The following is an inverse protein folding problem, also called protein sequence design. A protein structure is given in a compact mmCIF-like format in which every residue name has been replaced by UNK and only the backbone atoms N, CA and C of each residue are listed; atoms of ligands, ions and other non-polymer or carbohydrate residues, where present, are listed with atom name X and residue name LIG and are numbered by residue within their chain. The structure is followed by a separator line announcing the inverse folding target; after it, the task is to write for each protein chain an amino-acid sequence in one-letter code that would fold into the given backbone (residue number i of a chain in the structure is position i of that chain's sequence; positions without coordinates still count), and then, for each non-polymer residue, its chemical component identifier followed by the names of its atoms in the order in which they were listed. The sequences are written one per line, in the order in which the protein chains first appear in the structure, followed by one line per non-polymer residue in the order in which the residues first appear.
data_IF_775115506941
#
_entry.id   IF_775115506941
#
_cell.length_a   1.000
_cell.length_b   1.000
_cell.length_c   1.000
_cell.angle_alpha   90.00
_cell.angle_beta   90.00
_cell.angle_gamma   90.00
#
_symmetry.space_group_name_H-M   'P 1'
#
loop_
_entity.id
_entity.type
_entity.pdbx_description
1 polymer ?
#
# COMPACT_ATOMS: atom_id res chain seq x y z
N UNK A 1 -24.40 -9.33 -16.36
CA UNK A 1 -24.47 -10.07 -15.53
C UNK A 1 -23.48 -9.63 -14.55
N UNK A 2 -23.83 -9.29 -13.33
CA UNK A 2 -22.75 -8.54 -12.52
C UNK A 2 -21.72 -9.47 -11.92
N UNK A 3 -20.56 -9.28 -12.51
CA UNK A 3 -18.90 -10.08 -12.29
C UNK A 3 -19.09 -9.64 -10.86
N UNK A 4 -19.00 -10.98 -10.45
CA UNK A 4 -18.81 -11.13 -8.99
C UNK A 4 -17.15 -11.33 -8.85
N UNK A 5 -16.25 -10.77 -8.39
CA UNK A 5 -15.18 -11.26 -8.00
C UNK A 5 -14.50 -12.14 -6.64
N UNK A 6 -13.25 -12.59 -6.42
CA UNK A 6 -13.22 -13.11 -5.51
C UNK A 6 -12.63 -12.43 -4.64
N UNK A 7 -13.30 -11.65 -2.93
CA UNK A 7 -12.53 -10.56 -2.09
C UNK A 7 -11.14 -10.90 -1.96
N UNK A 8 -10.46 -11.80 -2.21
CA UNK A 8 -9.02 -11.77 -2.60
C UNK A 8 -8.55 -11.58 -3.87
N UNK A 9 -9.46 -11.02 -5.03
CA UNK A 9 -8.90 -10.07 -6.03
C UNK A 9 -8.93 -9.04 -6.11
N UNK A 10 -10.77 -8.43 -5.73
CA UNK A 10 -10.69 -6.84 -5.60
C UNK A 10 -12.03 -6.93 -4.72
N UNK A 11 -12.20 -5.83 -4.02
CA UNK A 11 -13.57 -5.61 -2.83
C UNK A 11 -13.93 -4.26 -3.23
N UNK A 12 -15.34 -3.93 -3.65
CA UNK A 12 -15.44 -3.08 -3.89
C UNK A 12 -16.15 -2.37 -2.38
N UNK A 13 -15.76 -1.03 -2.70
CA UNK A 13 -16.58 -0.64 -1.19
C UNK A 13 -17.91 0.60 -2.03
N UNK A 14 -19.01 0.01 -1.31
CA UNK A 14 -20.06 0.63 -1.71
C UNK A 14 -20.11 2.11 -1.59
N UNK A 15 -19.42 2.32 -0.37
CA UNK A 15 -20.05 3.51 0.22
C UNK A 15 -19.16 4.61 -0.80
N UNK A 16 -17.96 4.47 -1.45
CA UNK A 16 -17.38 5.67 -2.51
C UNK A 16 -17.10 5.44 -4.10
N UNK A 17 -17.51 4.18 -4.27
CA UNK A 17 -17.67 3.41 -5.58
C UNK A 17 -16.07 2.80 -6.03
N UNK A 18 -15.35 3.16 -4.57
CA UNK A 18 -14.23 2.40 -5.51
C UNK A 18 -13.43 1.10 -5.21
N UNK A 19 -12.66 0.73 -6.10
CA UNK A 19 -12.17 -0.51 -5.77
C UNK A 19 -11.30 -0.92 -5.08
N UNK A 20 -10.61 -1.62 -4.60
CA UNK A 20 -9.57 -1.73 -4.21
C UNK A 20 -8.65 -3.42 -3.96
N UNK A 21 -7.63 -3.64 -4.22
CA UNK A 21 -7.00 -5.02 -4.46
C UNK A 21 -7.29 -5.84 -3.16
N UNK A 22 -7.76 -6.84 -3.56
CA UNK A 22 -7.85 -7.73 -2.66
C UNK A 22 -6.44 -8.50 -2.49
N UNK A 23 -6.12 -8.74 -0.72
CA UNK A 23 -4.88 -9.29 -0.16
C UNK A 23 -5.21 -11.05 -0.32
N UNK A 24 -3.84 -11.38 -0.58
CA UNK A 24 -3.99 -12.88 -0.27
C UNK A 24 -3.14 -13.82 0.89
N UNK A 25 -3.15 -15.01 1.38
CA UNK A 25 -2.12 -15.15 2.53
C UNK A 25 -1.50 -16.26 1.69
N UNK A 26 -1.17 -16.79 0.78
CA UNK A 26 -0.27 -17.48 0.19
C UNK A 26 1.02 -17.04 0.55
N UNK A 27 2.19 -17.65 1.19
CA UNK A 27 3.29 -17.11 0.77
C UNK A 27 4.19 -17.52 -0.32
N UNK A 28 4.98 -16.12 -0.94
CA UNK A 28 5.83 -15.96 -2.03
C UNK A 28 4.88 -15.31 -3.52
N UNK A 29 3.14 -14.95 -2.93
CA UNK A 29 2.68 -14.74 -4.41
C UNK A 29 2.66 -13.01 -3.96
N UNK A 30 2.51 -12.12 -5.16
CA UNK A 30 2.82 -10.94 -5.55
C UNK A 30 1.48 -10.16 -4.66
N UNK A 31 0.67 -10.76 -4.48
CA UNK A 31 -0.22 -9.77 -3.64
C UNK A 31 -0.75 -10.50 -1.97
N UNK A 32 0.36 -11.21 -1.72
CA UNK A 32 0.60 -11.37 -0.21
C UNK A 32 0.78 -10.48 1.17
N UNK A 33 -0.47 -10.58 1.74
CA UNK A 33 -0.76 -9.83 3.24
C UNK A 33 1.05 -9.11 3.53
N UNK A 34 1.72 -10.02 3.82
CA UNK A 34 2.82 -9.54 4.74
C UNK A 34 4.03 -8.73 3.59
N UNK A 35 3.14 -8.76 2.27
CA UNK A 35 4.91 -8.17 1.49
C UNK A 35 5.02 -6.82 1.69
N UNK A 36 6.05 -6.43 2.83
CA UNK A 36 6.39 -5.07 3.11
C UNK A 36 7.49 -4.36 2.40
N UNK A 37 7.11 -3.10 1.46
CA UNK A 37 8.09 -2.46 0.38
C UNK A 37 8.54 -1.12 0.61
N UNK A 38 9.40 -0.91 0.21
CA UNK A 38 9.79 0.27 -0.02
C UNK A 38 8.69 1.32 -0.55
N UNK A 39 8.71 2.49 -0.50
CA UNK A 39 7.47 3.41 -1.27
C UNK A 39 8.21 4.52 -1.85
N UNK A 40 9.29 4.52 -2.83
CA UNK A 40 9.81 5.76 -3.21
C UNK A 40 8.69 5.40 -4.76
N UNK A 41 9.02 6.66 -4.81
CA UNK A 41 7.90 7.25 -6.14
C UNK A 41 8.93 7.96 -7.06
N UNK A 42 9.96 9.06 -6.86
CA UNK A 42 10.79 9.97 -7.77
C UNK A 42 12.54 9.90 -7.40
N UNK A 43 13.06 10.29 -8.28
CA UNK A 43 14.35 10.57 -8.55
C UNK A 43 14.65 11.82 -7.90
N UNK A 44 13.78 12.46 -8.17
CA UNK A 44 13.63 14.12 -7.59
C UNK A 44 13.84 14.63 -5.94
N UNK A 45 14.75 13.60 -5.15
CA UNK A 45 14.46 13.70 -3.82
C UNK A 45 15.14 13.43 -3.22
N UNK A 46 15.96 13.17 -1.78
CA UNK A 46 16.25 12.06 -1.43
C UNK A 46 15.49 11.24 -0.41
N UNK A 47 14.74 10.23 -1.47
CA UNK A 47 13.87 9.56 -0.50
C UNK A 47 13.99 8.38 0.30
N UNK A 48 15.50 7.40 0.57
CA UNK A 48 15.98 6.72 1.30
C UNK A 48 16.76 7.47 2.36
N UNK A 49 16.41 6.43 3.55
CA UNK A 49 16.81 7.26 4.41
C UNK A 49 17.60 5.95 5.18
N UNK A 50 19.20 6.00 5.32
CA UNK A 50 19.39 5.00 5.67
C UNK A 50 20.69 5.16 6.90
N UNK A 51 20.86 4.91 7.74
CA UNK A 51 21.68 5.36 9.24
C UNK A 51 21.78 6.86 9.20
N UNK A 52 20.39 7.21 9.39
CA UNK A 52 20.49 8.91 9.45
C UNK A 52 20.96 9.80 8.53
N UNK A 53 21.64 9.29 6.93
CA UNK A 53 21.71 10.00 5.93
C UNK A 53 20.15 9.86 4.68
N UNK A 54 19.74 10.89 4.22
CA UNK A 54 19.21 11.04 3.38
C UNK A 54 20.09 10.72 1.99
N UNK A 55 19.63 9.75 1.27
CA UNK A 55 20.23 9.42 -0.42
C UNK A 55 19.23 9.80 -1.11
N UNK A 56 19.78 10.23 -2.44
CA UNK A 56 19.21 9.66 -3.90
C UNK A 56 18.69 8.39 -4.07
N UNK A 57 17.77 7.97 -4.52
CA UNK A 57 17.05 6.20 -4.88
C UNK A 57 16.76 6.71 -6.99
N UNK A 58 17.41 5.06 -7.19
CA UNK A 58 17.48 5.21 -8.79
C UNK A 58 16.11 4.67 -9.56
N UNK A 59 15.75 4.76 -10.27
CA UNK A 59 14.65 4.49 -11.52
C UNK A 59 14.58 2.73 -11.12
N UNK A 60 15.96 1.93 -11.25
CA UNK A 60 16.00 0.24 -10.76
C UNK A 60 15.38 0.52 -9.46
N UNK A 61 15.66 0.96 -8.74
CA UNK A 61 15.20 1.04 -7.25
C UNK A 61 13.50 1.25 -7.07
N UNK A 62 13.08 2.24 -7.88
CA UNK A 62 11.80 2.62 -7.93
C UNK A 62 10.86 1.61 -8.08
N UNK A 63 11.54 0.93 -9.88
CA UNK A 63 10.31 -0.63 -10.64
C UNK A 63 10.72 -1.34 -9.86
N UNK A 64 11.77 -1.95 -9.03
CA UNK A 64 12.13 -2.84 -8.25
C UNK A 64 10.48 -3.55 -7.39
N UNK A 65 10.41 -4.74 -8.01
CA UNK A 65 9.43 -5.53 -7.04
C UNK A 65 9.13 -5.12 -5.50
N UNK A 66 10.31 -4.89 -4.95
CA UNK A 66 10.76 -4.31 -3.47
C UNK A 66 9.88 -3.21 -3.18
N UNK A 67 9.67 -2.54 -4.24
CA UNK A 67 9.06 -1.13 -4.51
C UNK A 67 7.52 -0.89 -4.57
N UNK A 68 6.49 -0.43 -3.81
CA UNK A 68 5.38 -0.16 -4.12
C UNK A 68 5.09 0.32 -5.49
N UNK A 69 6.03 0.96 -6.51
CA UNK A 69 5.81 1.51 -7.87
C UNK A 69 5.79 0.16 -8.49
N UNK A 70 6.67 -0.94 -8.65
CA UNK A 70 7.21 -1.70 -9.14
C UNK A 70 6.04 -3.17 -8.85
N UNK A 71 6.02 -3.03 -7.38
CA UNK A 71 4.68 -4.07 -7.51
C UNK A 71 2.90 -3.66 -7.82
N UNK A 72 3.17 -2.36 -8.02
CA UNK A 72 1.30 -1.75 -8.54
C UNK A 72 1.81 -2.43 -10.20
N UNK A 73 2.64 -1.62 -11.02
CA UNK A 73 3.31 -1.85 -12.27
C UNK A 73 3.05 -3.50 -12.56
N UNK A 74 3.40 -4.05 -11.51
CA UNK A 74 3.03 -5.84 -11.52
C UNK A 74 2.31 -6.66 -11.36
N UNK A 75 0.87 -5.54 -10.74
CA UNK A 75 -0.24 -5.96 -9.90
C UNK A 75 -1.08 -5.50 -11.81
N UNK A 76 -0.88 -4.65 -12.58
CA UNK A 76 -1.52 -4.05 -13.38
C UNK A 76 -1.15 -4.78 -14.81
N UNK A 77 -0.12 -5.20 -14.95
CA UNK A 77 0.20 -6.63 -15.61
C UNK A 77 -0.70 -7.57 -15.56
N UNK A 78 -1.14 -8.36 -14.81
CA UNK A 78 -1.95 -9.35 -14.31
C UNK A 78 -3.08 -9.05 -14.75
N UNK A 79 -3.73 -7.92 -15.00
CA UNK A 79 -5.18 -7.56 -15.00
C UNK A 79 -6.14 -7.39 -14.06
N UNK A 80 -5.88 -7.34 -12.73
CA UNK A 80 -6.78 -8.06 -11.72
C UNK A 80 -7.78 -7.60 -11.39
N UNK A 81 -9.06 -8.02 -11.65
CA UNK A 81 -10.51 -8.31 -11.58
C UNK A 81 -10.55 -7.27 -12.67
N UNK A 82 -10.27 -7.64 -13.80
CA UNK A 82 -10.32 -7.16 -15.36
C UNK A 82 -9.84 -5.54 -15.71
N UNK A 83 -8.85 -5.50 -14.56
CA UNK A 83 -8.35 -3.84 -14.51
C UNK A 83 -7.14 -4.00 -14.66
N UNK A 84 -6.32 -2.84 -15.25
CA UNK A 84 -5.11 -2.18 -15.27
C UNK A 84 -4.61 -1.34 -14.49
N UNK A 85 -5.75 -0.62 -13.96
CA UNK A 85 -5.61 0.94 -14.00
C UNK A 85 -5.06 1.16 -12.24
N UNK A 86 -4.84 0.14 -11.85
CA UNK A 86 -4.40 0.11 -10.03
C UNK A 86 -3.61 1.34 -9.74
N UNK A 87 -3.46 2.20 -8.91
CA UNK A 87 -3.03 2.75 -8.21
C UNK A 87 -2.21 3.11 -6.58
N UNK A 88 -1.70 3.76 -5.91
CA UNK A 88 -1.82 3.86 -4.87
C UNK A 88 -2.73 4.40 -4.13
N UNK A 89 -3.12 4.58 -3.28
CA UNK A 89 -4.23 5.09 -2.56
C UNK A 89 -3.69 6.36 -1.89
N UNK A 90 -4.95 7.65 -2.08
CA UNK A 90 -4.13 8.82 -1.15
C UNK A 90 -4.05 8.66 0.48
N UNK A 91 -3.79 9.35 1.56
CA UNK A 91 -4.26 8.98 3.08
C UNK A 91 -5.61 9.05 2.76
N UNK A 92 -6.73 9.88 2.39
CA UNK A 92 -7.85 9.90 3.00
C UNK A 92 -8.83 9.05 1.98
N UNK A 93 -8.01 8.21 1.58
CA UNK A 93 -9.03 7.28 0.95
C UNK A 93 -8.36 6.15 1.88
N UNK A 94 -7.77 5.85 2.47
CA UNK A 94 -7.49 4.66 3.21
C UNK A 94 -7.72 5.09 4.46
N UNK A 95 -7.83 6.23 5.23
CA UNK A 95 -8.16 6.47 6.39
C UNK A 95 -10.14 6.63 6.25
N UNK A 96 -10.73 6.28 4.73
CA UNK A 96 -11.84 6.09 4.63
C UNK A 96 -12.36 5.00 5.14
N UNK A 97 -11.15 3.66 4.75
CA UNK A 97 -11.26 2.27 5.64
C UNK A 97 -11.63 2.10 7.15
N UNK A 98 -11.34 3.47 7.62
CA UNK A 98 -10.84 2.63 9.23
C UNK A 98 -12.49 2.60 9.87
N UNK A 99 -12.42 1.44 10.19
CA UNK A 99 -13.50 1.08 11.67
C UNK A 99 -12.98 0.52 12.76
N UNK A 100 -13.59 2.02 13.46
CA UNK A 100 -12.98 1.92 14.92
C UNK A 100 -13.29 0.66 15.89
N UNK A 101 -14.07 -0.11 15.90
CA UNK A 101 -14.46 -0.93 16.28
C UNK A 101 -13.63 -2.34 16.27
N UNK A 102 -12.99 -2.33 15.04
CA UNK A 102 -12.25 -3.76 14.66
C UNK A 102 -11.09 -4.02 15.04
N UNK A 103 -10.51 -5.37 15.06
CA UNK A 103 -9.34 -5.36 14.86
C UNK A 103 -8.63 -6.61 13.83
N UNK A 104 -8.27 -6.34 12.85
CA UNK A 104 -7.35 -4.93 12.34
C UNK A 104 -8.63 -4.11 12.30
N UNK A 105 -8.33 -2.68 12.27
CA UNK A 105 -9.54 -1.35 12.30
C UNK A 105 -9.67 -0.99 10.96
N UNK A 106 -10.74 -1.95 10.32
CA UNK A 106 -11.19 -1.87 8.46
C UNK A 106 -12.10 -3.19 8.99
N UNK A 107 -13.01 -3.32 7.84
CA UNK A 107 -13.95 -4.78 7.52
C UNK A 107 -13.40 -5.41 7.35
N UNK A 108 -13.56 -6.45 8.65
CA UNK A 108 -13.04 -7.36 8.00
C UNK A 108 -13.34 -8.57 6.93
N UNK A 109 -14.67 -8.31 7.33
CA UNK A 109 -15.50 -9.68 6.37
C UNK A 109 -14.80 -8.89 4.99
N UNK A 110 -15.01 -7.66 4.68
CA UNK A 110 -14.93 -7.06 3.06
C UNK A 110 -13.85 -7.45 2.78
N UNK A 111 -12.64 -7.31 3.79
CA UNK A 111 -11.38 -7.34 3.56
C UNK A 111 -10.68 -8.15 4.39
N UNK A 112 -10.86 -8.97 3.84
CA UNK A 112 -10.03 -10.69 4.35
C UNK A 112 -8.50 -10.40 4.34
N UNK A 113 -7.56 -10.98 5.03
CA UNK A 113 -6.21 -11.22 5.06
C UNK A 113 -5.28 -9.74 5.48
N UNK A 114 -6.51 -8.46 5.65
CA UNK A 114 -5.77 -7.35 6.13
C UNK A 114 -4.76 -7.68 7.11
N UNK A 115 -3.53 -7.24 7.16
CA UNK A 115 -2.74 -6.58 8.63
C UNK A 115 -3.08 -5.40 9.53
N UNK A 116 -3.28 -5.94 10.58
CA UNK A 116 -2.62 -4.51 11.57
C UNK A 116 -1.49 -3.96 11.25
N UNK A 117 -0.71 -3.17 10.33
CA UNK A 117 0.04 -2.62 10.10
C UNK A 117 0.09 -1.46 9.33
N UNK A 118 1.28 -0.91 9.03
CA UNK A 118 1.09 0.43 8.45
C UNK A 118 1.15 0.47 6.62
N UNK A 119 0.19 0.90 6.23
CA UNK A 119 -0.09 1.02 4.69
C UNK A 119 0.26 2.33 4.00
N UNK A 120 1.25 2.19 3.33
CA UNK A 120 1.92 2.87 2.09
C UNK A 120 0.56 3.94 1.08
N UNK A 121 0.64 5.22 0.71
CA UNK A 121 -0.08 6.10 0.51
C UNK A 121 0.73 6.51 -1.04
N UNK A 122 -0.03 7.17 -2.01
CA UNK A 122 0.46 8.47 -2.75
C UNK A 122 0.83 9.51 -2.33
N UNK A 123 0.71 9.97 -0.83
CA UNK A 123 0.63 11.00 -0.56
C UNK A 123 1.82 11.59 0.27
N UNK A 124 2.28 12.50 -0.44
CA UNK A 124 4.49 12.56 -0.02
C UNK A 124 3.63 13.17 1.61
N UNK A 125 4.90 13.08 2.34
CA UNK A 125 5.27 14.02 3.32
C UNK A 125 5.89 15.90 2.59
N UNK A 126 5.12 16.21 3.59
CA UNK A 126 5.50 17.93 3.18
C UNK A 126 6.69 18.65 4.53
N UNK A 127 7.51 17.41 5.01
CA UNK A 127 8.26 17.50 6.08
C UNK A 127 9.88 17.44 5.84
N UNK A 128 9.98 15.95 4.74
CA UNK A 128 10.98 15.32 4.45
C UNK A 128 10.73 14.79 3.22
N UNK A 129 11.62 14.44 2.17
CA UNK A 129 11.07 14.09 0.81
C UNK A 129 11.95 12.29 1.33
N UNK A 130 12.19 12.16 2.04
CA UNK A 130 12.22 10.51 2.51
C UNK A 130 11.45 10.04 3.75
N UNK A 131 9.93 10.61 4.06
CA UNK A 131 8.70 10.57 4.65
C UNK A 131 7.95 10.20 4.04
N UNK A 132 6.77 9.79 4.32
CA UNK A 132 5.36 9.45 3.17
C UNK A 132 4.56 9.39 4.14
N UNK A 133 3.29 9.49 4.33
CA UNK A 133 1.95 9.29 4.60
C UNK A 133 1.31 7.82 4.64
N UNK A 134 1.27 7.59 6.04
CA UNK A 134 0.89 6.31 6.37
C UNK A 134 -0.33 5.98 6.85
N UNK A 135 -1.53 5.10 7.08
CA UNK A 135 -2.13 4.06 7.89
C UNK A 135 -1.91 3.29 8.62
N UNK A 136 -2.10 2.45 9.70
CA UNK A 136 -1.76 2.01 10.55
C UNK A 136 -3.38 1.38 10.49
N UNK A 137 -3.73 0.34 10.17
CA UNK A 137 -4.60 -0.07 10.58
C UNK A 137 -4.79 -1.07 12.10
N UNK A 138 -3.34 -1.07 12.91
CA UNK A 138 -3.26 -1.71 13.72
C UNK A 138 -3.97 -0.47 14.86
N UNK A 139 -4.18 0.80 14.98
CA UNK A 139 -4.69 1.60 15.64
C UNK A 139 -5.77 2.62 15.19
N UNK A 140 -5.86 2.70 13.66
CA UNK A 140 -6.84 3.54 12.89
C UNK A 140 -6.41 4.56 12.53
N UNK A 141 -5.03 5.14 12.60
CA UNK A 141 -4.40 6.16 12.44
C UNK A 141 -3.77 6.71 11.81
N UNK A 142 -3.29 7.47 11.39
CA UNK A 142 -2.44 8.55 10.08
C UNK A 142 -1.24 8.54 10.56
N UNK A 143 0.35 8.67 10.26
CA UNK A 143 1.18 9.07 10.64
C UNK A 143 2.22 9.07 9.40
N UNK A 144 3.55 9.93 9.69
CA UNK A 144 4.47 9.88 8.55
C UNK A 144 5.51 8.63 8.78
N UNK A 145 6.13 7.90 7.76
CA UNK A 145 6.60 6.85 7.79
C UNK A 145 7.89 7.09 6.98
N UNK A 146 9.00 6.18 6.98
CA UNK A 146 10.37 6.40 6.15
C UNK A 146 9.68 5.85 5.22
N UNK A 147 10.05 6.41 3.71
CA UNK A 147 9.87 5.47 2.54
C UNK A 147 10.59 4.30 2.26
N UNK A 148 11.86 4.15 3.01
CA UNK A 148 12.82 2.80 3.17
C UNK A 148 12.50 1.32 3.80
N UNK A 149 12.43 0.40 3.99
CA UNK A 149 12.15 -0.73 4.81
C UNK A 149 13.63 -1.08 5.41
N UNK A 150 14.08 -0.23 5.92
CA UNK A 150 15.45 -0.35 6.40
C UNK A 150 15.51 -0.50 7.40
N UNK A 151 15.50 -2.35 7.50
CA UNK A 151 15.25 -3.50 8.26
C UNK A 151 15.02 -3.70 9.45
N UNK A 152 14.59 -2.71 10.18
CA UNK A 152 14.00 -2.44 11.56
C UNK A 152 12.61 -2.06 11.50
N UNK A 153 11.46 -2.52 10.78
CA UNK A 153 10.03 -2.36 10.48
C UNK A 153 9.97 -1.05 9.91
N UNK A 154 10.15 -0.37 9.35
CA UNK A 154 10.23 0.91 8.64
C UNK A 154 8.98 0.80 7.67
N UNK A 155 9.34 -0.20 6.57
CA UNK A 155 8.22 -0.58 5.91
C UNK A 155 7.23 -0.61 5.77
N UNK A 156 5.99 -0.43 4.71
CA UNK A 156 4.87 -0.56 4.83
C UNK A 156 4.05 -1.88 3.94
N UNK A 157 3.00 -2.16 4.45
CA UNK A 157 2.49 -2.86 3.39
C UNK A 157 1.55 -1.91 2.40
N UNK A 158 1.21 -2.58 1.28
CA UNK A 158 0.47 -1.79 0.14
C UNK A 158 -1.07 -2.43 -0.11
N UNK A 159 -2.20 -1.15 -0.11
CA UNK A 159 -2.94 -2.10 -1.01
C UNK A 159 -3.64 -1.32 -2.59
N UNK A 160 -3.61 -1.45 -2.90
CA UNK A 160 -4.44 -0.54 -4.30
C UNK A 160 -5.47 -0.26 -4.70
N UNK A 161 -5.81 0.73 -4.92
CA UNK A 161 -7.21 1.31 -5.04
C UNK A 161 -7.03 1.79 -6.84
N UNK A 162 -8.48 1.50 -7.25
CA UNK A 162 -8.77 2.33 -8.81
C UNK A 162 -10.29 3.12 -8.70
#
# INVERSE_FOLDING_TARGET
MAQYYDLTECVRDNTTGLIWQGQTNTGGELRNRGRVLNNYDSTSGNQNYNSGVPTSVSDFQINDLTNSIGFKNAVNATNLCGSNAWRLPTIDELLGLVKSTELPKIDNAAFPNTQGYFYATSTPSTTAAYLVWVVNFNTGTSSQNYRNNGGGGNGALVRLVR
#
